data_IF_336082447437
#
_entry.id   IF_336082447437
#
_cell.length_a   1.000
_cell.length_b   1.000
_cell.length_c   1.000
_cell.angle_alpha   90.00
_cell.angle_beta   90.00
_cell.angle_gamma   90.00
#
_symmetry.space_group_name_H-M   'P 1'
#
loop_
_entity.id
_entity.type
_entity.pdbx_description
1 polymer ?
#
# COMPACT_ATOMS: atom_id res chain seq x y z
N UNK A 1 21.74 5.47 5.77
CA UNK A 1 21.49 4.45 4.37
C UNK A 1 22.75 4.53 3.69
N UNK A 2 23.35 3.02 3.06
CA UNK A 2 24.10 3.14 2.46
C UNK A 2 24.01 3.23 0.90
N UNK A 3 24.91 4.03 -0.28
CA UNK A 3 24.75 3.43 -1.52
C UNK A 3 23.92 2.46 -1.93
N UNK A 4 24.82 1.42 -1.76
CA UNK A 4 24.65 0.23 -2.06
C UNK A 4 23.11 -0.86 -1.32
N UNK A 5 22.77 -0.25 0.20
CA UNK A 5 21.47 -0.28 0.30
C UNK A 5 20.66 0.28 -0.46
N UNK A 6 20.57 1.08 -0.66
CA UNK A 6 19.65 1.65 -1.84
C UNK A 6 19.53 1.42 -3.31
N UNK A 7 20.56 0.88 -3.86
CA UNK A 7 20.73 -0.14 -5.29
C UNK A 7 19.96 -1.09 -4.80
N UNK A 8 19.98 -2.04 -3.90
CA UNK A 8 19.04 -3.02 -3.01
C UNK A 8 18.01 -2.78 -3.27
N UNK A 9 17.33 -1.64 -2.53
CA UNK A 9 16.11 -1.47 -2.16
C UNK A 9 14.95 -1.36 -3.79
N UNK A 10 16.06 -0.52 -4.76
CA UNK A 10 15.47 0.03 -6.02
C UNK A 10 15.33 -1.13 -6.86
N UNK A 11 16.10 -2.57 -6.72
CA UNK A 11 16.16 -3.49 -7.54
C UNK A 11 15.23 -4.71 -6.98
N UNK A 12 15.14 -4.68 -5.49
CA UNK A 12 14.23 -5.08 -4.44
C UNK A 12 12.67 -4.58 -4.89
N UNK A 13 12.61 -3.31 -4.96
CA UNK A 13 11.10 -2.92 -5.21
C UNK A 13 10.64 -3.11 -6.55
N UNK A 14 11.38 -2.76 -7.32
CA UNK A 14 11.63 -3.17 -9.43
C UNK A 14 10.86 -4.69 -9.51
N UNK A 15 11.56 -5.77 -9.00
CA UNK A 15 11.29 -6.96 -9.30
C UNK A 15 11.80 -7.77 -8.07
N UNK A 16 10.83 -8.47 -6.52
CA UNK A 16 11.56 -9.13 -5.74
C UNK A 16 11.41 -10.91 -5.93
N UNK A 17 11.70 -11.33 -7.00
CA UNK A 17 11.08 -12.53 -7.49
C UNK A 17 12.67 -12.63 -7.97
N UNK A 18 13.46 -12.05 -8.67
CA UNK A 18 14.81 -12.46 -8.84
C UNK A 18 15.72 -12.93 -7.64
N UNK A 19 16.44 -14.03 -8.17
CA UNK A 19 17.50 -14.80 -7.25
C UNK A 19 18.39 -13.82 -6.76
N UNK A 20 18.89 -14.25 -5.67
CA UNK A 20 19.70 -13.51 -4.84
C UNK A 20 21.03 -13.56 -5.33
N UNK A 21 21.38 -14.75 -6.54
CA UNK A 21 22.71 -14.76 -7.08
C UNK A 21 22.61 -13.69 -8.05
N UNK A 22 21.44 -13.62 -8.32
CA UNK A 22 21.47 -12.65 -10.22
C UNK A 22 21.82 -11.21 -9.68
N UNK A 23 20.82 -10.97 -8.59
CA UNK A 23 21.22 -9.46 -7.55
C UNK A 23 22.69 -9.08 -7.33
N UNK A 24 23.02 -10.32 -6.36
CA UNK A 24 24.34 -10.05 -6.20
C UNK A 24 25.35 -9.56 -7.10
N UNK A 25 25.75 -10.64 -8.35
CA UNK A 25 26.17 -10.43 -9.75
C UNK A 25 25.56 -9.00 -10.11
N UNK A 26 24.57 -8.33 -10.59
CA UNK A 26 24.25 -7.22 -10.74
C UNK A 26 25.09 -6.31 -9.98
N UNK A 27 25.10 -6.18 -8.81
CA UNK A 27 25.60 -5.56 -7.56
C UNK A 27 27.25 -5.41 -7.12
N UNK A 28 28.01 -6.83 -7.92
CA UNK A 28 29.31 -7.10 -8.37
C UNK A 28 29.60 -7.54 -6.73
N UNK A 29 29.00 -7.80 -5.48
CA UNK A 29 28.85 -8.22 -4.40
C UNK A 29 28.69 -10.30 -4.18
N UNK A 30 29.22 -10.35 -2.92
CA UNK A 30 29.12 -11.60 -2.57
C UNK A 30 27.51 -11.97 -2.11
N UNK A 31 27.13 -13.22 -2.99
CA UNK A 31 25.83 -13.49 -2.02
C UNK A 31 25.46 -13.29 -1.05
N UNK A 32 26.36 -14.05 0.05
CA UNK A 32 26.17 -13.59 1.49
C UNK A 32 26.25 -12.00 2.15
N UNK A 33 27.13 -11.73 1.15
CA UNK A 33 26.90 -10.03 2.27
C UNK A 33 25.73 -9.23 1.53
N UNK A 34 25.33 -9.87 0.25
CA UNK A 34 24.10 -9.30 -0.16
C UNK A 34 22.60 -10.01 0.84
N UNK A 35 22.86 -11.44 1.42
CA UNK A 35 21.45 -11.48 2.26
C UNK A 35 21.52 -10.96 3.44
N UNK A 36 22.55 -10.65 4.12
CA UNK A 36 23.22 -9.92 5.33
C UNK A 36 22.88 -8.60 5.07
N UNK A 37 22.74 -7.62 4.24
CA UNK A 37 22.44 -6.29 3.89
C UNK A 37 20.63 -6.68 3.94
N UNK A 38 20.04 -7.32 3.00
CA UNK A 38 18.32 -7.69 3.22
C UNK A 38 17.81 -8.07 4.69
N UNK A 39 18.36 -8.80 5.12
CA UNK A 39 18.23 -8.99 6.55
C UNK A 39 18.44 -7.98 7.31
N UNK A 40 19.51 -7.10 7.13
CA UNK A 40 19.48 -6.18 8.21
C UNK A 40 17.98 -4.70 7.70
N UNK A 41 17.94 -4.78 6.54
CA UNK A 41 16.91 -3.89 5.99
C UNK A 41 15.48 -4.41 6.62
N UNK A 42 15.44 -6.06 6.29
CA UNK A 42 13.92 -5.71 7.11
C UNK A 42 14.07 -6.05 8.63
N UNK A 43 15.01 -6.36 9.01
CA UNK A 43 15.29 -6.50 10.89
C UNK A 43 14.68 -4.64 10.86
N UNK A 44 15.23 -4.08 10.64
CA UNK A 44 15.12 -2.51 10.59
C UNK A 44 13.56 -1.80 10.25
N UNK A 45 12.94 -2.70 9.73
CA UNK A 45 11.72 -2.84 8.96
C UNK A 45 11.37 -1.51 7.87
N UNK A 46 12.66 -1.00 7.33
CA UNK A 46 12.65 -0.78 6.10
C UNK A 46 12.02 -1.54 4.70
N UNK A 47 12.40 -2.75 4.73
CA UNK A 47 11.53 -3.76 3.80
C UNK A 47 10.14 -4.08 5.01
N UNK A 48 9.04 -3.89 4.41
CA UNK A 48 8.25 -4.25 5.40
C UNK A 48 7.21 -5.53 4.49
N UNK A 49 7.91 -6.13 3.65
CA UNK A 49 7.36 -7.92 3.40
C UNK A 49 7.51 -8.01 2.13
N UNK A 50 7.10 -8.52 1.38
CA UNK A 50 7.30 -8.70 -0.22
C UNK A 50 5.73 -9.27 -0.12
N UNK A 51 4.83 -8.70 -1.64
CA UNK A 51 3.75 -9.41 -2.09
C UNK A 51 3.30 -9.36 -3.16
N UNK A 52 3.07 -10.47 -3.36
CA UNK A 52 2.04 -10.71 -4.69
C UNK A 52 1.33 -9.97 -5.46
N UNK A 53 1.69 -9.05 -6.68
CA UNK A 53 0.84 -7.94 -7.49
C UNK A 53 -0.14 -9.12 -8.09
N UNK A 54 -1.53 -9.08 -7.62
CA UNK A 54 -2.87 -9.48 -8.42
C UNK A 54 -3.55 -8.77 -9.54
N UNK A 55 -3.90 -9.85 -10.48
CA UNK A 55 -4.51 -8.74 -11.30
C UNK A 55 -6.20 -8.96 -10.86
N UNK A 56 -6.71 -8.13 -10.33
CA UNK A 56 -8.10 -8.03 -9.07
C UNK A 56 -9.23 -8.79 -10.04
N UNK A 57 -9.41 -7.86 -11.77
CA UNK A 57 -10.55 -8.79 -12.15
C UNK A 57 -10.13 -10.06 -12.74
N UNK A 58 -8.95 -10.74 -12.71
CA UNK A 58 -8.96 -11.98 -12.80
C UNK A 58 -9.14 -12.69 -11.45
N UNK A 59 -9.29 -12.24 -10.34
CA UNK A 59 -9.72 -12.86 -9.40
C UNK A 59 -11.09 -12.61 -8.86
N UNK A 60 -12.10 -11.80 -9.49
CA UNK A 60 -13.00 -11.47 -9.53
C UNK A 60 -13.65 -10.22 -8.64
N UNK A 61 -12.56 -9.46 -8.16
CA UNK A 61 -12.76 -7.56 -7.87
C UNK A 61 -13.19 -6.72 -9.00
N UNK A 62 -13.78 -6.51 -9.84
CA UNK A 62 -13.76 -5.44 -11.06
C UNK A 62 -14.26 -4.35 -10.92
N UNK A 63 -14.20 -3.99 -9.31
CA UNK A 63 -14.73 -2.80 -9.06
C UNK A 63 -13.77 -2.20 -7.49
N UNK A 64 -13.47 -1.18 -8.45
CA UNK A 64 -12.06 -0.60 -7.04
C UNK A 64 -13.14 0.53 -6.99
N UNK A 65 -12.88 1.29 -5.67
CA UNK A 65 -13.51 2.34 -4.97
C UNK A 65 -12.63 3.18 -4.32
N UNK A 66 -12.41 4.68 -4.29
CA UNK A 66 -11.86 5.39 -3.68
C UNK A 66 -13.01 6.07 -2.54
N UNK A 67 -13.01 5.99 -1.47
CA UNK A 67 -13.89 6.47 -0.56
C UNK A 67 -13.59 7.36 0.51
N UNK A 68 -13.74 8.69 0.39
CA UNK A 68 -14.02 9.67 1.23
C UNK A 68 -14.79 9.54 2.26
N UNK A 69 -14.13 9.92 3.69
CA UNK A 69 -14.75 9.58 4.92
C UNK A 69 -14.40 10.97 5.99
N UNK A 70 -16.22 11.23 6.66
CA UNK A 70 -15.76 12.51 7.29
C UNK A 70 -16.76 11.77 8.22
N UNK A 71 -16.10 11.99 9.63
CA UNK A 71 -17.09 11.76 10.95
C UNK A 71 -18.48 12.50 11.09
N UNK A 72 -19.53 12.12 11.56
CA UNK A 72 -20.32 12.70 11.53
C UNK A 72 -20.53 13.75 12.72
N UNK A 73 -20.03 12.97 13.83
CA UNK A 73 -19.44 13.82 15.08
C UNK A 73 -18.37 13.99 15.12
N UNK A 74 -17.59 15.38 15.03
CA UNK A 74 -16.40 16.05 15.35
C UNK A 74 -15.69 15.92 16.38
N UNK A 75 -16.85 15.60 17.80
CA UNK A 75 -16.32 15.48 18.76
C UNK A 75 -15.73 13.43 19.21
N UNK A 76 -16.38 12.89 18.32
CA UNK A 76 -16.01 11.61 18.53
C UNK A 76 -14.50 11.06 18.70
N UNK A 77 -13.91 9.91 19.29
CA UNK A 77 -12.75 9.28 18.98
C UNK A 77 -12.35 9.39 18.06
N UNK A 78 -10.96 9.75 17.30
CA UNK A 78 -10.74 9.58 16.40
C UNK A 78 -9.72 7.89 16.09
N UNK A 79 -10.97 6.96 16.19
CA UNK A 79 -10.55 5.82 16.23
C UNK A 79 -10.89 5.10 15.10
N UNK A 80 -11.76 6.53 13.55
CA UNK A 80 -11.92 5.23 12.63
C UNK A 80 -11.20 4.25 11.80
N UNK A 81 -10.06 4.61 11.59
CA UNK A 81 -9.23 3.25 11.22
C UNK A 81 -9.35 2.01 11.80
N UNK A 82 -9.34 1.98 13.12
CA UNK A 82 -9.39 0.68 13.72
C UNK A 82 -10.87 -0.05 13.77
N UNK A 83 -12.00 0.88 13.71
CA UNK A 83 -13.17 0.61 13.35
C UNK A 83 -13.59 -0.33 12.19
N UNK A 84 -12.65 0.34 11.24
CA UNK A 84 -13.03 0.06 9.53
C UNK A 84 -11.95 -1.58 9.72
N UNK A 85 -11.07 -1.99 10.32
CA UNK A 85 -9.88 -2.51 10.59
C UNK A 85 -10.01 -3.73 9.75
N UNK A 86 -11.30 -4.44 10.49
CA UNK A 86 -12.06 -5.93 10.19
C UNK A 86 -12.77 -5.57 9.18
N UNK A 87 -12.60 -5.12 8.26
CA UNK A 87 -13.49 -4.81 6.94
C UNK A 87 -12.84 -5.14 5.70
N UNK A 88 -12.76 -6.70 5.06
CA UNK A 88 -11.87 -7.49 4.67
C UNK A 88 -11.67 -6.71 2.44
N UNK A 89 -12.56 -5.92 2.72
CA UNK A 89 -12.59 -5.68 1.38
C UNK A 89 -12.14 -3.84 1.38
N UNK A 90 -11.78 -3.53 2.50
CA UNK A 90 -10.67 -2.28 2.72
C UNK A 90 -9.34 -2.69 2.66
N UNK A 91 -8.66 -1.73 0.96
CA UNK A 91 -7.45 -2.38 0.71
C UNK A 91 -6.41 -1.57 2.07
N UNK A 92 -6.68 -0.48 1.97
CA UNK A 92 -6.02 0.34 2.84
C UNK A 92 -6.84 1.76 3.14
N UNK A 93 -6.53 2.35 4.60
CA UNK A 93 -6.77 3.60 4.86
C UNK A 93 -5.80 4.17 5.20
N UNK A 94 -6.17 5.78 4.77
CA UNK A 94 -5.35 7.12 5.21
C UNK A 94 -5.94 7.93 5.46
N UNK A 95 -5.59 8.40 6.98
CA UNK A 95 -6.01 9.61 7.43
C UNK A 95 -5.31 11.11 6.76
N UNK A 96 -6.09 11.74 6.20
CA UNK A 96 -5.69 12.72 5.17
C UNK A 96 -6.46 14.49 6.15
N UNK A 97 -5.42 15.19 5.45
CA UNK A 97 -5.59 16.62 5.53
C UNK A 97 -6.28 17.51 4.67
N UNK A 98 -7.61 17.75 4.43
CA UNK A 98 -8.13 17.85 3.74
C UNK A 98 -9.96 18.58 4.14
N UNK A 99 -10.85 18.50 3.03
CA UNK A 99 -11.97 18.38 3.30
C UNK A 99 -12.59 17.35 3.78
N UNK A 100 -12.36 16.22 3.67
CA UNK A 100 -12.43 14.93 4.47
C UNK A 100 -11.37 14.25 5.45
N UNK A 101 -11.50 13.41 6.50
CA UNK A 101 -10.41 13.21 7.35
C UNK A 101 -10.17 12.07 6.77
N UNK A 102 -10.61 10.88 6.35
CA UNK A 102 -10.19 9.39 5.75
C UNK A 102 -9.82 9.53 4.11
N UNK A 103 -9.24 8.94 3.56
CA UNK A 103 -9.49 8.09 2.23
C UNK A 103 -9.31 6.51 2.29
N UNK A 104 -10.15 5.50 1.97
CA UNK A 104 -10.04 4.32 1.87
C UNK A 104 -9.85 3.96 0.80
N UNK A 105 -9.65 2.82 0.01
CA UNK A 105 -9.63 2.02 -0.73
C UNK A 105 -9.84 0.66 -1.06
N UNK A 106 -11.11 0.47 -1.73
CA UNK A 106 -11.85 -0.38 -1.41
C UNK A 106 -12.12 -1.44 -2.59
N UNK A 107 -12.35 -2.85 -2.59
CA UNK A 107 -12.43 -3.83 -4.29
C UNK A 107 -13.72 -4.68 -3.97
N UNK A 108 -14.56 -4.81 -4.47
CA UNK A 108 -15.81 -5.61 -4.64
C UNK A 108 -15.50 -5.95 -6.14
N UNK A 109 -16.77 -7.14 -6.02
CA UNK A 109 -16.79 -7.59 -7.35
C UNK A 109 -17.62 -7.07 -8.04
N UNK A 110 -18.36 -6.59 -7.70
CA UNK A 110 -19.74 -5.84 -8.52
C UNK A 110 -20.27 -3.95 -7.91
N UNK A 111 -21.05 -3.36 -8.31
CA UNK A 111 -21.66 -2.41 -8.00
C UNK A 111 -22.16 -2.34 -6.93
N UNK A 112 -22.92 -3.47 -6.84
CA UNK A 112 -23.92 -3.54 -5.83
C UNK A 112 -23.29 -4.27 -4.94
N UNK A 113 -22.15 -5.05 -4.90
CA UNK A 113 -21.66 -5.26 -3.41
C UNK A 113 -20.93 -4.01 -2.52
N UNK A 114 -20.52 -2.80 -3.54
CA UNK A 114 -19.66 -1.86 -3.12
C UNK A 114 -20.90 -0.97 -2.20
N UNK A 115 -22.68 -0.97 -2.72
CA UNK A 115 -23.59 -0.08 -1.90
C UNK A 115 -23.70 -1.18 -0.53
N UNK A 116 -23.35 -2.10 -0.62
CA UNK A 116 -23.70 -2.89 1.11
C UNK A 116 -22.70 -2.37 1.76
N UNK A 117 -21.03 -2.74 0.97
CA UNK A 117 -20.28 -2.05 2.25
C UNK A 117 -19.99 -0.94 2.26
N UNK A 118 -20.47 0.04 1.09
CA UNK A 118 -20.93 1.71 1.58
C UNK A 118 -21.63 1.80 2.83
N UNK A 119 -22.88 0.82 3.38
CA UNK A 119 -23.99 0.61 4.37
C UNK A 119 -22.72 0.72 5.67
N UNK A 120 -22.16 -0.75 5.40
CA UNK A 120 -21.38 -1.50 6.44
C UNK A 120 -20.27 -0.14 7.33
N UNK A 121 -19.92 0.05 6.61
CA UNK A 121 -18.45 1.80 6.95
C UNK A 121 -19.21 2.46 6.84
N UNK A 122 -20.59 3.18 7.30
CA UNK A 122 -21.18 3.73 7.47
C UNK A 122 -21.63 3.63 9.11
N UNK A 123 -21.63 2.63 9.05
CA UNK A 123 -22.64 1.87 10.42
C UNK A 123 -21.24 1.74 11.47
N UNK A 124 -20.40 1.05 10.53
CA UNK A 124 -19.14 0.60 11.46
C UNK A 124 -18.76 2.08 12.34
N UNK A 125 -17.89 3.08 11.45
CA UNK A 125 -17.93 4.05 12.10
C UNK A 125 -18.39 5.43 12.42
N UNK A 126 -19.53 5.56 11.69
CA UNK A 126 -20.39 6.37 12.15
C UNK A 126 -19.94 7.78 11.11
N UNK A 127 -19.79 7.56 10.02
CA UNK A 127 -18.91 8.92 8.78
C UNK A 127 -20.25 9.13 7.90
N UNK A 128 -19.81 9.76 7.39
CA UNK A 128 -20.25 10.21 5.74
C UNK A 128 -19.22 9.52 4.89
N UNK A 129 -19.90 9.15 3.43
CA UNK A 129 -18.99 8.66 2.84
C UNK A 129 -19.28 9.30 1.20
N UNK A 130 -18.45 9.55 0.57
CA UNK A 130 -17.91 10.23 -0.62
C UNK A 130 -17.19 9.67 -1.40
N UNK A 131 -17.93 8.75 -2.47
CA UNK A 131 -17.23 7.56 -3.21
C UNK A 131 -17.05 8.03 -4.40
N UNK A 132 -15.86 7.69 -4.75
CA UNK A 132 -14.99 7.69 -6.62
C UNK A 132 -14.72 6.42 -7.01
N UNK A 133 -15.54 6.15 -8.03
CA UNK A 133 -15.41 4.58 -8.81
C UNK A 133 -14.23 4.92 -9.75
N UNK A 134 -12.88 4.18 -9.49
CA UNK A 134 -11.77 3.98 -10.57
C UNK A 134 -12.66 3.33 -12.20
N UNK A 135 -12.73 4.05 -12.80
CA UNK A 135 -12.82 3.47 -14.19
C UNK A 135 -12.10 3.03 -15.37
N UNK A 136 -10.86 3.33 -14.93
CA UNK A 136 -9.40 2.33 -15.38
C UNK A 136 -8.85 3.16 -14.71
N UNK A 137 -7.35 2.29 -14.56
CA UNK A 137 -5.80 2.18 -13.72
C UNK A 137 -4.99 2.22 -14.93
N UNK A 138 -4.61 3.16 -15.52
CA UNK A 138 -3.47 3.65 -16.22
C UNK A 138 -2.35 2.95 -15.43
N UNK A 139 -2.04 3.65 -14.55
CA UNK A 139 -0.66 2.94 -13.90
C UNK A 139 -1.01 2.64 -12.51
N UNK A 140 -0.78 1.52 -11.57
CA UNK A 140 -0.31 1.78 -9.87
C UNK A 140 0.77 0.65 -9.69
N UNK A 141 1.13 1.23 -8.06
CA UNK A 141 2.19 0.12 -7.54
C UNK A 141 3.77 0.50 -8.13
N UNK A 142 4.03 1.11 -9.05
CA UNK A 142 4.85 1.90 -9.51
C UNK A 142 6.53 1.82 -8.29
N UNK A 143 7.79 1.35 -8.45
CA UNK A 143 8.73 1.53 -7.38
C UNK A 143 8.79 2.83 -7.26
N UNK A 144 8.95 3.51 -6.15
CA UNK A 144 9.17 4.73 -5.21
C UNK A 144 10.40 5.25 -5.72
N UNK A 145 10.61 6.23 -6.38
CA UNK A 145 11.80 7.07 -6.57
C UNK A 145 12.81 7.10 -4.89
N UNK A 146 13.46 6.36 -4.72
CA UNK A 146 14.57 6.39 -3.98
C UNK A 146 15.41 7.91 -4.13
N UNK A 147 15.59 9.13 -2.74
CA UNK A 147 16.25 9.79 -3.08
C UNK A 147 17.99 9.57 -3.00
N UNK A 148 18.36 10.09 -4.00
CA UNK A 148 19.92 9.80 -4.07
C UNK A 148 20.41 10.21 -2.85
N UNK A 149 21.38 9.18 -2.37
CA UNK A 149 22.34 9.85 -1.36
C UNK A 149 23.53 11.01 -1.29
N UNK A 150 23.30 12.18 -0.82
CA UNK A 150 24.24 13.21 -0.60
C UNK A 150 25.37 12.40 0.18
N UNK A 151 26.62 12.14 -0.72
CA UNK A 151 27.57 12.09 -0.13
C UNK A 151 27.73 13.50 0.56
N UNK A 152 27.75 13.66 2.00
CA UNK A 152 28.51 14.44 2.72
C UNK A 152 29.56 14.22 2.99
N UNK A 153 30.85 15.30 1.71
CA UNK A 153 32.14 14.90 2.46
C UNK A 153 32.19 14.70 3.53
#
# INVERSE_FOLDING_TARGET
>A
MDALEQKILALLANDSERSLQDLAGELGIPSSTLHQKIKKLETKGIIQGYRAKLDLRAVGLKTTSFVSLTPIDPAAPDNVAELLAPIGEIEGCWSVAGTHSYIVKVNVAEPADLEALLANIRAAANVRTETTVVLSTAFENRPPKLPETTQTD
#
